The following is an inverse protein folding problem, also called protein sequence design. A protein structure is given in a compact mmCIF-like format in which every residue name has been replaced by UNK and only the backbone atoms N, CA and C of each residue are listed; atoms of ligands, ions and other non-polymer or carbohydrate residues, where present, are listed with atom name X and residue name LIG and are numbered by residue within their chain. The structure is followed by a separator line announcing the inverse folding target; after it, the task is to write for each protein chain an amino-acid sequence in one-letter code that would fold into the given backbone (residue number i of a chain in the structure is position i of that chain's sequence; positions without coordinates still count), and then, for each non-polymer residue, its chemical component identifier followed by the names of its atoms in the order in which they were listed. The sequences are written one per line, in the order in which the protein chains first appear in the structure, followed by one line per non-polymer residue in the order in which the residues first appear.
data_IF_604180144918
#
_entry.id   IF_604180144918
#
_cell.length_a   1.000
_cell.length_b   1.000
_cell.length_c   1.000
_cell.angle_alpha   90.00
_cell.angle_beta   90.00
_cell.angle_gamma   90.00
#
_symmetry.space_group_name_H-M   'P 1'
#
loop_
_entity.id
_entity.type
_entity.pdbx_description
1 polymer ?
#
# COMPACT_ATOMS: atom_id res chain seq x y z
N UNK A 1 6.58 -5.29 -19.53
CA UNK A 1 6.28 -3.96 -19.50
C UNK A 1 6.82 -2.71 -20.52
N UNK A 2 5.87 -2.59 -21.46
CA UNK A 2 6.86 -1.65 -22.32
C UNK A 2 7.27 -0.01 -21.64
N UNK A 3 8.51 0.70 -21.84
CA UNK A 3 8.70 2.21 -21.56
C UNK A 3 7.77 3.04 -21.00
N UNK A 4 6.70 3.35 -22.17
CA UNK A 4 5.85 3.98 -22.31
C UNK A 4 4.93 3.86 -20.72
N UNK A 5 4.30 2.19 -20.71
CA UNK A 5 3.53 1.71 -19.55
C UNK A 5 4.38 1.81 -18.11
N UNK A 6 5.31 2.03 -18.53
CA UNK A 6 6.62 1.55 -16.86
C UNK A 6 6.35 3.10 -16.18
N UNK A 7 6.58 4.43 -17.39
CA UNK A 7 6.23 5.84 -17.20
C UNK A 7 4.70 5.96 -16.31
N UNK A 8 4.01 5.83 -16.96
CA UNK A 8 2.27 6.15 -16.45
C UNK A 8 2.10 5.53 -15.12
N UNK A 9 2.56 4.45 -14.52
CA UNK A 9 2.45 3.66 -13.99
C UNK A 9 3.26 4.30 -12.34
N UNK A 10 4.63 4.96 -12.75
CA UNK A 10 5.21 5.43 -11.67
C UNK A 10 4.30 6.84 -11.95
N UNK A 11 4.08 7.39 -12.46
CA UNK A 11 3.25 8.67 -12.60
C UNK A 11 2.22 8.66 -10.90
N UNK A 12 1.53 7.81 -11.62
CA UNK A 12 0.17 6.56 -10.49
C UNK A 12 0.62 6.48 -9.65
N UNK A 13 2.01 6.27 -9.18
CA UNK A 13 2.18 5.52 -7.68
C UNK A 13 2.36 7.10 -7.12
N UNK A 14 2.60 7.86 -7.47
CA UNK A 14 3.62 9.55 -6.96
C UNK A 14 2.42 9.88 -6.77
N UNK A 15 1.40 10.00 -7.28
CA UNK A 15 -0.06 10.85 -7.69
C UNK A 15 -0.80 10.19 -6.26
N UNK A 16 -0.82 8.89 -6.09
CA UNK A 16 -1.38 7.94 -4.88
C UNK A 16 -0.66 8.52 -3.48
N UNK A 17 0.81 7.99 -3.80
CA UNK A 17 1.75 8.66 -2.63
C UNK A 17 1.60 9.93 -1.88
N UNK A 18 1.62 10.42 -2.73
CA UNK A 18 0.84 12.14 -2.78
C UNK A 18 -0.53 12.45 -1.73
N UNK A 19 -1.16 12.32 -2.61
CA UNK A 19 -2.85 12.10 -2.22
C UNK A 19 -2.85 11.28 -0.45
N UNK A 20 -2.14 9.91 -0.27
CA UNK A 20 -1.96 9.27 0.90
C UNK A 20 -0.95 10.29 2.13
N UNK A 21 -0.44 10.75 1.74
CA UNK A 21 0.21 11.77 2.70
C UNK A 21 -0.43 12.97 3.50
N UNK A 22 -1.23 13.21 2.54
CA UNK A 22 -2.20 14.09 3.26
C UNK A 22 -3.50 13.29 3.34
N UNK A 23 -3.50 12.28 4.62
CA UNK A 23 -4.93 12.03 4.87
C UNK A 23 -6.49 12.36 4.55
N UNK A 24 -6.74 11.59 3.17
CA UNK A 24 -8.22 12.18 2.34
C UNK A 24 -9.08 12.55 4.14
N UNK A 25 -9.84 13.55 4.12
CA UNK A 25 -10.62 13.96 5.28
C UNK A 25 -11.95 12.98 5.12
N UNK A 26 -12.91 12.31 3.65
CA UNK A 26 -13.25 11.04 3.69
C UNK A 26 -12.96 9.59 3.53
N UNK A 27 -13.62 8.92 4.49
CA UNK A 27 -13.72 7.20 4.10
C UNK A 27 -13.98 7.59 2.43
N UNK A 28 -14.85 7.63 1.50
CA UNK A 28 -14.68 7.35 0.80
C UNK A 28 -14.08 7.69 0.11
N UNK A 29 -13.16 8.60 0.01
CA UNK A 29 -12.23 9.22 -0.68
C UNK A 29 -10.98 7.92 -0.63
N UNK A 30 -10.77 8.29 0.42
CA UNK A 30 -9.50 7.69 0.74
C UNK A 30 -9.88 5.92 0.84
N UNK A 31 -11.06 5.37 0.66
CA UNK A 31 -11.07 3.28 0.29
C UNK A 31 -10.81 3.89 -1.52
N UNK A 32 -11.23 5.09 -1.96
CA UNK A 32 -11.11 5.22 -3.68
C UNK A 32 -9.97 5.21 -3.86
N UNK A 33 -9.07 5.79 -3.21
CA UNK A 33 -7.40 5.94 -3.41
C UNK A 33 -6.66 4.28 -3.24
N UNK A 34 -7.05 4.07 -1.76
CA UNK A 34 -6.86 2.52 -1.33
C UNK A 34 -6.95 1.97 -2.56
N UNK A 35 -8.27 1.49 -2.99
CA UNK A 35 -8.37 0.68 -4.14
C UNK A 35 -7.73 0.89 -5.38
N UNK A 36 -8.20 2.17 -5.75
CA UNK A 36 -6.86 2.58 -7.16
C UNK A 36 -4.93 1.81 -6.85
N UNK A 37 -5.04 2.22 -5.72
CA UNK A 37 -3.15 2.25 -5.16
C UNK A 37 -3.42 0.42 -5.42
N UNK A 38 -4.37 -0.60 -4.29
CA UNK A 38 -4.21 -1.86 -4.85
C UNK A 38 -4.50 -2.32 -6.08
N UNK A 39 -5.26 -1.48 -6.90
CA UNK A 39 -5.40 -2.37 -8.47
C UNK A 39 -4.53 -2.43 -9.43
N UNK A 40 -3.52 -1.17 -9.21
CA UNK A 40 -2.26 -0.97 -10.06
C UNK A 40 -1.13 -1.79 -9.05
N UNK A 41 -1.36 -2.06 -7.85
CA UNK A 41 -0.52 -3.25 -7.13
C UNK A 41 -0.48 -4.79 -7.86
N UNK A 42 -1.90 -5.21 -7.96
CA UNK A 42 -2.17 -6.51 -8.53
C UNK A 42 -1.43 -6.75 -9.93
N UNK A 43 -1.18 -5.57 -10.83
CA UNK A 43 -0.77 -5.51 -11.98
C UNK A 43 0.90 -5.93 -12.18
N UNK A 44 1.59 -5.89 -11.15
CA UNK A 44 2.93 -6.13 -10.47
C UNK A 44 3.44 -7.38 -9.98
N UNK A 45 4.86 -7.81 -10.65
CA UNK A 45 5.55 -9.29 -10.37
C UNK A 45 6.24 -8.72 -9.82
N UNK A 46 6.82 -10.15 -9.26
CA UNK A 46 8.13 -9.23 -8.18
C UNK A 46 9.53 -9.36 -9.19
N UNK A 47 9.85 -10.04 -10.52
CA UNK A 47 10.61 -9.25 -11.67
C UNK A 47 10.64 -8.35 -11.61
N UNK A 48 9.39 -7.63 -11.88
CA UNK A 48 9.05 -6.27 -12.23
C UNK A 48 9.88 -4.72 -11.27
N UNK A 49 9.94 -5.30 -10.06
CA UNK A 49 10.01 -4.75 -8.97
C UNK A 49 11.45 -3.83 -9.07
N UNK A 50 11.97 -3.95 -9.64
CA UNK A 50 13.58 -3.08 -9.76
C UNK A 50 13.44 -2.06 -10.34
N UNK A 51 12.55 -1.66 -11.59
CA UNK A 51 12.65 -0.32 -11.90
C UNK A 51 11.97 0.91 -12.01
N UNK A 52 10.83 0.30 -10.88
CA UNK A 52 10.08 1.41 -10.26
C UNK A 52 10.19 1.58 -8.96
N UNK A 53 11.42 1.19 -8.25
CA UNK A 53 11.59 1.61 -6.78
C UNK A 53 10.83 2.77 -5.88
N UNK A 54 12.19 3.81 -6.55
CA UNK A 54 11.97 5.05 -5.80
C UNK A 54 10.59 5.69 -5.84
N UNK A 55 9.99 5.48 -7.27
CA UNK A 55 8.51 6.12 -6.95
C UNK A 55 7.62 5.45 -5.69
N UNK A 56 7.50 4.32 -5.52
CA UNK A 56 6.92 3.44 -5.16
C UNK A 56 7.03 3.22 -3.56
N UNK A 57 8.51 3.72 -2.40
CA UNK A 57 8.67 3.58 -1.52
C UNK A 57 8.03 4.74 -0.31
N UNK A 58 7.95 5.84 -1.43
CA UNK A 58 7.23 6.89 -0.49
C UNK A 58 5.23 6.41 -0.24
N UNK A 59 5.24 6.03 -1.15
CA UNK A 59 3.73 5.41 -1.39
C UNK A 59 3.29 4.07 -0.26
N UNK A 60 4.34 3.58 -0.35
CA UNK A 60 4.63 1.77 0.35
C UNK A 60 4.54 2.12 2.41
N UNK A 61 5.47 3.53 2.26
CA UNK A 61 5.65 4.20 3.71
C UNK A 61 4.41 4.69 4.57
N UNK A 62 3.79 5.42 3.03
CA UNK A 62 2.58 6.16 3.69
C UNK A 62 1.78 5.50 4.55
N UNK A 63 1.57 4.23 3.91
CA UNK A 63 0.41 2.82 4.35
C UNK A 63 0.60 2.31 5.65
N UNK A 64 2.15 2.10 5.99
CA UNK A 64 2.76 1.78 7.45
C UNK A 64 2.03 2.23 8.32
N UNK A 65 1.52 3.86 8.02
CA UNK A 65 1.44 4.64 9.21
C UNK A 65 0.47 3.95 10.24
N UNK A 66 0.54 4.67 11.44
CA UNK A 66 -0.21 3.67 12.54
C UNK A 66 -1.78 4.42 12.40
N UNK A 67 -1.79 5.44 11.89
CA UNK A 67 -3.01 6.13 11.77
C UNK A 67 -4.37 5.60 10.60
N UNK A 68 -3.61 4.90 9.30
CA UNK A 68 -4.08 4.08 8.98
C UNK A 68 -4.42 2.38 9.23
N UNK A 69 -3.35 1.83 9.88
CA UNK A 69 -3.48 0.84 10.79
C UNK A 69 -4.68 0.46 11.67
N UNK A 70 -4.40 1.68 12.24
CA UNK A 70 -5.47 1.72 13.56
C UNK A 70 -6.81 2.40 13.30
N UNK A 71 -7.39 2.64 12.17
CA UNK A 71 -8.37 3.60 11.24
C UNK A 71 -9.32 2.97 12.29
N UNK A 72 -10.61 4.14 12.28
CA UNK A 72 -11.80 3.38 13.11
C UNK A 72 -12.64 3.01 12.68
N UNK A 73 -12.68 2.71 11.11
CA UNK A 73 -13.51 2.07 10.14
C UNK A 73 -12.66 1.02 9.60
N UNK A 74 -13.75 -0.18 9.86
CA UNK A 74 -12.83 -1.50 9.74
C UNK A 74 -13.07 -1.90 8.05
N UNK A 75 -13.96 -1.16 7.42
CA UNK A 75 -13.76 -1.36 5.75
C UNK A 75 -12.49 -0.46 5.45
N UNK A 76 -11.79 0.55 6.16
CA UNK A 76 -10.34 1.12 5.56
C UNK A 76 -9.66 -0.01 6.04
N UNK A 77 -9.52 -0.54 7.08
CA UNK A 77 -8.25 -1.76 7.91
C UNK A 77 -7.72 -2.59 7.00
N UNK A 78 -9.19 -3.15 6.41
CA UNK A 78 -8.85 -4.32 5.10
C UNK A 78 -8.44 -4.05 4.32
N UNK A 79 -8.55 -2.49 3.52
CA UNK A 79 -8.12 -2.22 2.04
C UNK A 79 -6.75 -1.96 2.47
N UNK A 80 -6.12 -1.80 3.69
CA UNK A 80 -5.12 -1.04 4.28
C UNK A 80 -4.21 -2.30 4.16
N UNK A 81 -5.08 -3.17 4.78
CA UNK A 81 -4.37 -5.19 5.40
C UNK A 81 -4.14 -5.50 3.11
N UNK A 82 -5.14 -5.42 2.57
CA UNK A 82 -5.43 -5.69 1.36
C UNK A 82 -3.90 -5.28 0.52
N UNK A 83 -3.41 -3.67 0.94
CA UNK A 83 -2.41 -3.71 0.15
C UNK A 83 -1.35 -4.04 0.57
N UNK A 84 -1.33 -3.86 1.43
CA UNK A 84 0.11 -3.90 2.52
C UNK A 84 1.04 -6.22 2.21
N UNK A 85 -0.43 -6.55 2.18
CA UNK A 85 -0.43 -7.28 1.44
C UNK A 85 0.25 -7.63 -0.30
N UNK A 86 -0.02 -6.64 -0.84
CA UNK A 86 0.34 -6.86 -2.65
C UNK A 86 1.90 -6.67 -2.17
N UNK A 87 1.91 -5.08 -1.44
CA UNK A 87 3.45 -4.69 -1.38
C UNK A 87 3.85 -6.08 -0.68
N UNK A 88 4.04 -6.80 0.17
CA UNK A 88 4.89 -7.73 0.74
C UNK A 88 5.03 -8.98 -0.76
N UNK A 89 4.05 -9.42 -1.26
CA UNK A 89 4.05 -10.15 -2.54
C UNK A 89 5.19 -9.79 -3.37
N UNK A 90 4.93 -8.77 -3.30
CA UNK A 90 6.06 -7.96 -4.62
C UNK A 90 7.64 -7.74 -4.30
N UNK A 91 7.47 -7.30 -2.89
CA UNK A 91 9.20 -7.17 -2.62
C UNK A 91 9.59 -8.37 -1.94
N UNK A 92 9.24 -9.14 -1.45
CA UNK A 92 9.82 -10.56 -1.48
C UNK A 92 11.01 -11.43 -2.56
N UNK A 93 11.72 -11.52 -2.01
CA UNK A 93 12.19 -11.54 -0.43
C UNK A 93 13.08 -10.90 0.61
N UNK A 94 13.14 -9.28 0.28
CA UNK A 94 13.11 -8.58 0.63
C UNK A 94 12.12 -7.18 0.68
N UNK A 95 11.99 -7.21 1.86
CA UNK A 95 11.08 -6.44 2.42
C UNK A 95 11.45 -5.02 2.55
N UNK A 96 10.27 -3.98 2.16
CA UNK A 96 10.95 -2.73 2.56
C UNK A 96 10.70 -2.04 3.61
N UNK A 97 9.97 -3.05 5.18
CA UNK A 97 9.54 -2.38 6.32
C UNK A 97 11.00 -3.21 7.01
N UNK A 98 11.19 -2.67 8.08
CA UNK A 98 12.08 -3.40 9.41
C UNK A 98 11.14 -4.22 10.25
N UNK A 99 12.03 -5.30 10.81
CA UNK A 99 10.65 -5.90 11.65
C UNK A 99 10.32 -5.92 12.85
N UNK A 100 10.42 -4.54 13.11
CA UNK A 100 9.46 -3.78 14.43
C UNK A 100 7.82 -3.67 13.50
N UNK A 101 7.94 -2.82 12.17
CA UNK A 101 7.39 -2.57 11.73
C UNK A 101 6.12 -3.71 11.13
N UNK A 102 6.82 -4.46 10.71
CA UNK A 102 6.11 -6.13 10.75
C UNK A 102 5.76 -6.57 11.29
N UNK A 103 5.96 -7.02 12.34
CA UNK A 103 5.28 -7.19 13.70
C UNK A 103 3.87 -6.27 14.06
N UNK A 104 3.90 -4.99 14.07
CA UNK A 104 2.89 -3.89 13.83
C UNK A 104 1.80 -4.43 12.58
N UNK A 105 2.27 -4.10 11.50
CA UNK A 105 1.47 -4.57 10.39
C UNK A 105 0.96 -6.05 11.26
N UNK A 106 1.67 -7.49 11.19
CA UNK A 106 0.76 -8.55 11.52
C UNK A 106 0.10 -8.58 12.61
N UNK A 107 0.29 -7.59 13.47
CA UNK A 107 -1.02 -7.63 15.06
C UNK A 107 -2.26 -7.31 14.21
N UNK A 108 -2.27 -6.10 13.66
CA UNK A 108 -3.43 -5.03 13.18
C UNK A 108 -3.86 -6.38 11.95
N UNK A 109 -3.53 -7.12 10.90
CA UNK A 109 -3.69 -7.95 10.40
C UNK A 109 -5.09 -8.60 11.27
N UNK A 110 -3.83 -9.37 12.09
CA UNK A 110 -4.61 -10.72 13.07
C UNK A 110 -5.66 -9.96 13.34
N UNK A 111 -5.84 -8.77 14.23
CA UNK A 111 -6.24 -7.64 14.99
C UNK A 111 -7.87 -7.60 14.29
N UNK A 112 -7.59 -7.39 13.15
CA UNK A 112 -9.06 -7.03 11.90
C UNK A 112 -9.53 -8.47 11.76
N UNK A 113 -9.32 -9.22 11.57
CA UNK A 113 -9.80 -10.90 11.38
C UNK A 113 -10.86 -11.18 13.07
N UNK A 114 -10.35 -10.65 14.20
CA UNK A 114 -10.82 -10.63 15.08
C UNK A 114 -12.75 -10.26 15.60
N UNK A 115 -12.92 -9.29 14.51
CA UNK A 115 -14.42 -8.97 14.15
C UNK A 115 -15.13 -9.25 13.09
N UNK A 116 -14.56 -10.05 12.51
CA UNK A 116 -15.30 -10.46 11.43
C UNK A 116 -16.27 -12.28 11.24
#
# INVERSE_FOLDING_TARGET
MDLSSEGNMKARFQKLGRALKYLPPSKDELLKILEEATSCLKTIEQDDYGSMFLARDSLFMQLARHELLDHENGEVRIMVIFYISEVIRITTPKLPYCDVIMEDIFEVMVGSFQGL
#
